data_IF_683454268688
#
_entry.id   IF_683454268688
#
_cell.length_a   1.000
_cell.length_b   1.000
_cell.length_c   1.000
_cell.angle_alpha   90.00
_cell.angle_beta   90.00
_cell.angle_gamma   90.00
#
_symmetry.space_group_name_H-M   'P 1'
#
loop_
_entity.id
_entity.type
_entity.pdbx_description
1 polymer ?
#
# COMPACT_ATOMS: atom_id res chain seq x y z
N UNK A 1 16.24 7.84 -1.17
CA UNK A 1 14.86 8.38 -0.81
C UNK A 1 14.86 9.17 0.74
N UNK A 2 15.04 10.46 0.45
CA UNK A 2 14.62 10.76 2.26
C UNK A 2 13.77 10.47 2.93
N UNK A 3 13.76 9.96 4.01
CA UNK A 3 13.04 9.43 5.22
C UNK A 3 12.23 10.58 5.32
N UNK A 4 10.75 10.48 5.09
CA UNK A 4 9.91 11.12 5.79
C UNK A 4 9.53 10.76 6.76
N UNK A 5 9.15 11.81 7.62
CA UNK A 5 8.64 11.69 9.23
C UNK A 5 6.98 10.75 8.68
N UNK A 6 6.84 10.48 9.90
CA UNK A 6 5.48 10.07 10.51
C UNK A 6 4.43 10.40 10.00
N UNK A 7 4.33 12.11 10.44
CA UNK A 7 3.46 12.91 10.28
C UNK A 7 3.05 13.44 8.72
N UNK A 8 4.10 13.36 7.72
CA UNK A 8 4.12 13.59 6.38
C UNK A 8 3.85 12.48 5.79
N UNK A 9 4.14 11.19 6.00
CA UNK A 9 3.76 9.80 5.45
C UNK A 9 2.18 9.78 5.87
N UNK A 10 1.88 10.27 7.25
CA UNK A 10 0.49 9.90 7.23
C UNK A 10 -0.47 11.18 6.94
N UNK A 11 -0.03 12.50 6.42
CA UNK A 11 -0.51 13.62 5.25
C UNK A 11 -0.62 12.82 4.09
N UNK A 12 0.33 12.38 3.57
CA UNK A 12 0.42 11.63 2.36
C UNK A 12 -0.63 10.79 2.24
N UNK A 13 -0.78 9.36 2.80
CA UNK A 13 -1.81 8.17 2.97
C UNK A 13 -3.25 8.92 2.86
N UNK A 14 -3.32 9.94 4.03
CA UNK A 14 -4.59 10.43 3.74
C UNK A 14 -5.08 11.17 2.09
N UNK A 15 -3.95 11.65 1.73
CA UNK A 15 -4.64 12.09 0.31
C UNK A 15 -4.74 10.68 -0.62
N UNK A 16 -3.75 9.88 -0.25
CA UNK A 16 -3.75 8.79 -1.09
C UNK A 16 -4.92 8.00 -1.11
N UNK A 17 -5.77 8.12 -0.28
CA UNK A 17 -7.20 7.34 0.18
C UNK A 17 -7.83 7.65 -0.44
N UNK A 18 -8.10 9.38 -0.93
CA UNK A 18 -8.82 9.62 -1.81
C UNK A 18 -8.55 9.65 -3.28
N UNK A 19 -8.16 8.96 -3.64
CA UNK A 19 -7.35 8.77 -5.25
C UNK A 19 -7.35 6.93 -5.66
N UNK A 20 -8.62 6.53 -5.37
CA UNK A 20 -9.05 4.87 -5.57
C UNK A 20 -8.54 4.58 -7.08
N UNK A 21 -8.15 5.15 -7.91
CA UNK A 21 -7.26 5.01 -9.51
C UNK A 21 -6.44 4.75 -8.93
N UNK A 22 -5.51 4.81 -8.09
CA UNK A 22 -3.99 4.29 -7.57
C UNK A 22 -4.21 3.19 -7.45
N UNK A 23 -5.24 2.61 -6.38
CA UNK A 23 -4.99 1.44 -5.54
C UNK A 23 -6.09 0.59 -5.51
N UNK A 24 -7.57 0.71 -6.05
CA UNK A 24 -8.28 0.40 -5.92
C UNK A 24 -8.49 -0.76 -7.72
N UNK A 25 -8.67 -1.74 -7.21
CA UNK A 25 -8.03 -2.58 -8.94
C UNK A 25 -9.80 -2.99 -9.31
N UNK A 26 -10.68 -2.48 -8.26
CA UNK A 26 -12.49 -2.93 -8.67
C UNK A 26 -13.23 -1.60 -9.46
N UNK A 27 -12.23 -1.02 -9.72
CA UNK A 27 -12.69 0.68 -10.62
C UNK A 27 -12.05 0.64 -12.10
N UNK A 28 -12.95 0.81 -12.86
CA UNK A 28 -12.21 1.22 -14.44
C UNK A 28 -11.13 2.33 -14.22
N UNK A 29 -11.14 2.61 -13.89
CA UNK A 29 -10.24 4.45 -13.77
C UNK A 29 -8.75 3.78 -13.23
N UNK A 30 -8.72 2.39 -12.52
CA UNK A 30 -7.49 1.94 -11.73
C UNK A 30 -6.29 1.84 -13.71
N UNK A 31 -6.85 1.15 -14.08
CA UNK A 31 -6.63 0.55 -16.03
C UNK A 31 -6.33 1.94 -16.66
N UNK A 32 -7.02 2.88 -16.45
CA UNK A 32 -6.82 4.68 -17.11
C UNK A 32 -5.58 5.52 -16.50
N UNK A 33 -4.70 5.68 -17.62
CA UNK A 33 -3.60 6.15 -17.52
C UNK A 33 -3.49 7.08 -16.96
N UNK A 34 -4.87 8.91 -17.61
CA UNK A 34 -4.95 9.71 -17.59
C UNK A 34 -5.55 10.19 -15.83
N UNK A 35 -6.21 9.52 -15.42
CA UNK A 35 -7.06 9.43 -14.09
C UNK A 35 -5.99 9.08 -13.19
N UNK A 36 -4.80 8.17 -13.38
CA UNK A 36 -3.71 7.90 -12.49
C UNK A 36 -2.63 9.09 -12.71
N UNK A 37 -2.65 9.62 -13.69
CA UNK A 37 -1.95 10.69 -14.11
C UNK A 37 -2.35 11.77 -13.59
N UNK A 38 -3.56 12.41 -13.41
CA UNK A 38 -4.18 13.43 -12.86
C UNK A 38 -4.26 12.91 -10.81
N UNK A 39 -4.13 12.20 -11.02
CA UNK A 39 -4.38 11.67 -9.43
C UNK A 39 -2.34 11.61 -8.85
N UNK A 40 -1.59 11.72 -9.53
CA UNK A 40 -0.22 12.08 -9.27
C UNK A 40 0.21 13.32 -8.99
N UNK A 41 -1.17 14.33 -10.10
CA UNK A 41 -0.33 15.81 -10.39
C UNK A 41 -1.16 16.39 -8.95
N UNK A 42 -2.87 15.63 -8.60
CA UNK A 42 -3.33 15.96 -7.54
C UNK A 42 -2.47 16.05 -6.09
N UNK A 43 -1.55 14.57 -5.68
CA UNK A 43 -0.98 14.59 -5.00
C UNK A 43 -0.12 14.96 -4.41
N UNK A 44 0.67 15.99 -5.53
CA UNK A 44 1.93 16.70 -6.00
C UNK A 44 1.34 18.03 -5.09
N UNK A 45 0.14 18.56 -5.45
CA UNK A 45 -0.18 19.85 -4.79
C UNK A 45 -0.62 19.90 -3.91
N UNK A 46 -1.21 18.84 -3.41
CA UNK A 46 -1.97 18.81 -2.21
C UNK A 46 -0.59 18.61 -1.11
N UNK A 47 0.38 18.08 -1.36
CA UNK A 47 2.21 17.75 -0.67
C UNK A 47 2.64 19.18 -0.42
N UNK A 48 2.00 20.35 -0.99
CA UNK A 48 2.98 21.47 -1.35
C UNK A 48 4.30 21.81 -1.08
N UNK A 49 5.13 20.42 -2.04
CA UNK A 49 6.32 20.58 -1.53
C UNK A 49 6.86 20.18 -3.03
N UNK A 50 7.48 21.47 -3.13
CA UNK A 50 8.25 21.69 -4.70
C UNK A 50 9.36 20.88 -5.09
N UNK A 51 9.96 20.24 -3.73
CA UNK A 51 10.83 18.96 -4.03
C UNK A 51 10.31 17.74 -4.51
N UNK A 52 9.11 17.45 -4.67
CA UNK A 52 8.70 16.30 -5.28
C UNK A 52 8.17 16.45 -6.31
N UNK A 53 8.35 15.34 -6.91
CA UNK A 53 7.91 15.19 -8.73
C UNK A 53 6.97 13.62 -8.78
N UNK A 54 6.40 13.37 -9.74
CA UNK A 54 5.52 12.77 -9.94
C UNK A 54 6.66 10.99 -9.93
N UNK A 55 7.68 11.18 -10.38
CA UNK A 55 8.50 9.89 -10.01
C UNK A 55 8.52 9.69 -8.65
N UNK A 56 9.13 10.90 -8.00
CA UNK A 56 9.26 10.28 -6.41
C UNK A 56 7.62 10.04 -5.66
N UNK A 57 6.53 10.41 -6.12
CA UNK A 57 5.10 10.53 -5.78
C UNK A 57 5.16 8.64 -6.02
N UNK A 58 5.16 8.38 -7.23
CA UNK A 58 5.23 6.71 -7.77
C UNK A 58 6.29 5.97 -6.79
N UNK A 59 7.39 6.25 -7.05
CA UNK A 59 8.45 5.26 -5.62
C UNK A 59 7.63 5.44 -4.91
N UNK A 60 7.31 6.95 -4.15
CA UNK A 60 7.04 6.43 -2.77
C UNK A 60 5.76 5.61 -2.56
N UNK A 61 4.93 5.64 -3.28
CA UNK A 61 3.61 4.43 -3.46
C UNK A 61 4.16 3.61 -3.28
N UNK A 62 5.26 3.07 -3.89
CA UNK A 62 5.76 1.80 -4.04
C UNK A 62 6.78 0.88 -2.80
N UNK A 63 7.35 2.16 -2.40
CA UNK A 63 8.02 1.75 -1.43
C UNK A 63 6.85 1.49 -0.54
N UNK A 64 6.08 2.18 -0.02
CA UNK A 64 5.04 2.21 1.10
C UNK A 64 3.96 1.21 0.95
N UNK A 65 3.83 0.94 -0.04
CA UNK A 65 2.89 -0.48 -0.27
C UNK A 65 3.95 -1.70 0.31
N UNK A 66 4.99 -1.37 -0.40
CA UNK A 66 5.77 -2.68 0.37
C UNK A 66 6.48 -2.79 1.61
N UNK A 67 6.62 -1.81 2.26
CA UNK A 67 6.60 -1.97 4.04
C UNK A 67 4.87 -2.04 4.60
N UNK A 68 4.21 -1.60 4.14
CA UNK A 68 2.66 -2.33 4.33
C UNK A 68 2.93 -3.56 4.57
N UNK A 69 3.24 -4.32 3.60
CA UNK A 69 2.84 -5.63 3.30
C UNK A 69 3.47 -6.15 4.33
N UNK A 70 4.74 -5.69 4.42
CA UNK A 70 5.58 -6.73 4.76
C UNK A 70 5.52 -6.50 6.57
N UNK A 71 4.88 -5.58 6.75
CA UNK A 71 4.39 -4.91 8.11
C UNK A 71 2.79 -5.99 8.69
N UNK A 72 2.30 -6.42 7.57
CA UNK A 72 0.89 -6.71 7.34
C UNK A 72 1.65 -8.42 7.46
N UNK A 73 2.42 -9.00 6.77
CA UNK A 73 2.90 -10.23 7.45
C UNK A 73 3.57 -10.82 8.93
N UNK A 74 3.93 -9.63 9.35
CA UNK A 74 4.50 -9.62 10.57
C UNK A 74 3.48 -9.98 11.44
N UNK A 75 2.19 -9.05 11.32
CA UNK A 75 1.25 -9.54 12.10
C UNK A 75 0.71 -10.82 11.99
N UNK A 76 0.74 -11.25 10.81
CA UNK A 76 0.17 -12.37 10.25
C UNK A 76 0.51 -13.36 10.53
N UNK A 77 1.87 -13.13 10.59
CA UNK A 77 3.16 -14.51 11.42
C UNK A 77 2.68 -14.42 12.78
N UNK A 78 2.76 -12.78 13.97
CA UNK A 78 2.72 -13.33 14.98
C UNK A 78 0.87 -13.83 15.42
N UNK A 79 0.21 -14.16 14.65
CA UNK A 79 -0.84 -14.98 15.17
C UNK A 79 -0.85 -16.10 15.07
N UNK A 80 -0.24 -16.76 13.36
CA UNK A 80 0.23 -17.91 13.64
C UNK A 80 0.97 -19.09 14.47
N UNK A 81 1.79 -18.12 15.02
CA UNK A 81 2.97 -18.51 15.79
C UNK A 81 2.21 -19.12 16.94
N UNK A 82 0.90 -19.90 17.42
CA UNK A 82 0.62 -19.30 18.59
C UNK A 82 0.65 -20.84 19.29
N UNK A 83 1.97 -20.48 19.51
CA UNK A 83 2.88 -21.37 21.07
C UNK A 83 3.08 -20.71 22.04
N UNK A 84 2.29 -19.96 23.12
CA UNK A 84 2.82 -19.37 23.96
C UNK A 84 2.75 -18.40 24.35
N UNK A 85 1.80 -17.20 24.66
CA UNK A 85 1.48 -15.92 25.96
C UNK A 85 2.52 -14.85 25.34
N UNK A 86 2.98 -14.16 23.75
CA UNK A 86 3.43 -13.82 23.43
C UNK A 86 2.86 -12.60 22.18
N UNK A 87 2.75 -11.29 23.08
CA UNK A 87 1.86 -10.23 22.55
C UNK A 87 1.59 -10.65 20.79
N UNK A 88 0.09 -10.28 20.58
CA UNK A 88 0.12 -10.06 18.81
C UNK A 88 0.44 -8.58 18.29
N UNK A 89 2.13 -9.06 17.45
CA UNK A 89 2.09 -7.33 16.93
C UNK A 89 1.60 -6.28 16.49
N UNK A 90 1.83 -5.79 16.69
CA UNK A 90 0.72 -4.60 16.47
C UNK A 90 1.33 -3.26 15.83
N UNK A 91 1.76 -2.47 14.82
CA UNK A 91 2.14 -1.73 14.72
C UNK A 91 2.18 -0.49 14.74
N UNK A 92 2.99 0.46 15.57
CA UNK A 92 2.40 1.52 16.10
C UNK A 92 2.13 3.15 15.12
N UNK A 93 2.40 2.42 14.02
CA UNK A 93 2.57 4.11 12.83
C UNK A 93 1.34 4.07 12.65
N UNK A 94 0.33 5.35 12.80
CA UNK A 94 -0.46 5.81 12.22
C UNK A 94 -0.57 5.41 10.68
N UNK A 95 0.25 5.98 10.01
CA UNK A 95 -0.02 5.67 8.27
C UNK A 95 -0.29 4.30 8.00
N UNK A 96 0.08 2.96 8.89
CA UNK A 96 0.13 1.63 8.90
C UNK A 96 -1.42 1.41 9.16
N UNK A 97 -2.11 1.88 9.88
CA UNK A 97 -3.75 1.73 10.51
C UNK A 97 -4.68 2.40 9.18
N UNK A 98 -4.22 3.67 8.85
CA UNK A 98 -4.88 4.48 8.07
C UNK A 98 -4.53 3.66 6.35
N UNK A 99 -3.28 3.36 5.88
CA UNK A 99 -3.04 1.91 4.91
C UNK A 99 -4.37 1.11 5.13
N UNK A 100 -4.14 0.13 6.35
CA UNK A 100 -5.02 -0.80 6.32
C UNK A 100 -6.18 -0.38 6.16
N UNK A 101 -7.30 0.66 6.16
CA UNK A 101 -8.44 0.75 6.55
C UNK A 101 -8.96 0.39 5.04
N UNK A 102 -8.19 0.89 3.94
CA UNK A 102 -8.74 0.85 2.51
C UNK A 102 -8.11 0.12 1.42
N UNK A 103 -6.57 -0.74 2.20
CA UNK A 103 -6.07 -1.97 1.38
C UNK A 103 -6.20 -2.92 2.06
N UNK A 104 -6.54 -3.11 3.14
CA UNK A 104 -7.14 -4.84 3.63
C UNK A 104 -8.54 -5.10 2.94
N UNK A 105 -9.30 -4.67 2.60
CA UNK A 105 -10.85 -4.75 2.04
C UNK A 105 -10.30 -4.79 0.10
N UNK A 106 -9.18 -4.44 -0.20
CA UNK A 106 -8.71 -4.96 -1.62
C UNK A 106 -8.30 -6.14 -1.68
N UNK A 107 -7.73 -7.07 -0.45
CA UNK A 107 -6.61 -7.96 -0.51
C UNK A 107 -7.56 -9.15 -0.71
N UNK A 108 -8.37 -9.23 -0.66
CA UNK A 108 -9.06 -10.52 -1.04
C UNK A 108 -9.25 -10.47 -2.79
N UNK A 109 -9.09 -9.56 -3.25
CA UNK A 109 -8.76 -9.94 -4.83
C UNK A 109 -7.80 -10.44 -5.26
N UNK A 110 -6.34 -10.25 -4.35
CA UNK A 110 -5.17 -11.05 -4.30
C UNK A 110 -5.32 -12.25 -4.08
N UNK A 111 -5.76 -13.30 -4.75
CA UNK A 111 -6.11 -14.75 -4.62
C UNK A 111 -5.11 -14.53 -5.99
N UNK A 112 -3.67 -14.61 -5.29
CA UNK A 112 -2.39 -15.62 -6.24
C UNK A 112 -2.86 -16.59 -6.65
N UNK A 113 -3.25 -16.23 -8.28
CA UNK A 113 -3.12 -17.50 -9.09
C UNK A 113 -1.75 -18.07 -8.62
N UNK A 114 -1.37 -19.37 -7.70
CA UNK A 114 -0.27 -19.94 -7.43
C UNK A 114 -0.17 -20.76 -8.49
N UNK A 115 0.51 -20.23 -9.74
CA UNK A 115 1.02 -21.16 -10.73
C UNK A 115 1.30 -22.40 -10.18
N UNK A 116 0.72 -23.19 -10.17
CA UNK A 116 0.60 -24.86 -10.06
C UNK A 116 1.24 -25.18 -11.42
N UNK A 117 2.65 -25.68 -11.46
CA UNK A 117 3.30 -26.27 -12.17
C UNK A 117 3.14 -27.43 -12.65
N UNK A 118 1.71 -27.90 -13.20
CA UNK A 118 0.85 -28.52 -14.08
C UNK A 118 2.34 -29.45 -14.60
N UNK A 119 3.02 -30.75 -13.63
CA UNK A 119 4.14 -31.40 -14.64
C UNK A 119 3.26 -32.46 -15.05
N UNK A 120 3.43 -32.29 -16.46
CA UNK A 120 2.72 -33.04 -17.29
C UNK A 120 4.10 -34.61 -17.38
N UNK A 121 4.06 -35.25 -16.62
CA UNK A 121 4.72 -36.62 -16.88
C UNK A 121 4.16 -37.00 -18.41
N UNK A 122 5.57 -37.52 -19.19
CA UNK A 122 5.27 -38.11 -20.49
C UNK A 122 5.53 -39.85 -19.93
#
# INVERSE_FOLDING_TARGET
>A
MSRWGDEKTLKFVNLYRNHECLWNPRIPQYKNNVDRNNAYQDLLTNMEDPSLTVKIIKTKIKNLRSVYHTELKKVENSKRSGSGAATVYKPSAAWFHEMNSFLGDTSEYRETTSTEMVSFSF
#
